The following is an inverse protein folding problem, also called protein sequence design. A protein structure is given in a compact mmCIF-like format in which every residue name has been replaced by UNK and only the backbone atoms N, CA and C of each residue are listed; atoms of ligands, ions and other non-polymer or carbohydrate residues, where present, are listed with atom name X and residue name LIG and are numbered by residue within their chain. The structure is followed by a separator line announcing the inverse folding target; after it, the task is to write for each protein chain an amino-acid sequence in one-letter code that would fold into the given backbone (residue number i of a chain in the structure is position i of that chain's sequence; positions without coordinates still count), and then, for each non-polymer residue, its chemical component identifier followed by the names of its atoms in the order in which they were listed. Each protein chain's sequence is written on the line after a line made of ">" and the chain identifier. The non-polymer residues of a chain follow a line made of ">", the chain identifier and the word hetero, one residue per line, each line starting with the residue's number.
data_IF_024737679584
#
_entry.id   IF_024737679584
#
_cell.length_a   1.000
_cell.length_b   1.000
_cell.length_c   1.000
_cell.angle_alpha   90.00
_cell.angle_beta   90.00
_cell.angle_gamma   90.00
#
_symmetry.space_group_name_H-M   'P 1'
#
loop_
_entity.id
_entity.type
_entity.pdbx_description
1 polymer ?
#
# COMPACT_ATOMS: atom_id res chain seq x y z
N UNK A 1 8.89 -38.11 6.73
CA UNK A 1 7.74 -37.65 6.46
C UNK A 1 6.67 -37.20 6.69
N UNK A 2 7.47 -36.59 8.01
CA UNK A 2 6.59 -35.31 8.90
C UNK A 2 6.55 -34.03 8.32
N UNK A 3 8.19 -33.53 7.92
CA UNK A 3 8.67 -32.22 7.65
C UNK A 3 7.49 -32.25 6.11
N UNK A 4 7.68 -33.08 5.58
CA UNK A 4 6.93 -32.28 4.44
C UNK A 4 5.05 -32.34 5.02
N UNK A 5 4.30 -33.03 5.56
CA UNK A 5 3.43 -32.78 5.90
C UNK A 5 3.56 -31.17 6.71
N UNK A 6 3.95 -30.89 7.41
CA UNK A 6 4.07 -29.84 8.05
C UNK A 6 4.68 -28.43 6.95
N UNK A 7 5.55 -28.65 6.04
CA UNK A 7 5.42 -28.14 4.97
C UNK A 7 4.28 -27.42 4.18
N UNK A 8 3.74 -28.75 3.87
CA UNK A 8 2.25 -28.16 3.02
C UNK A 8 1.68 -27.57 4.04
N UNK A 9 1.48 -27.83 5.26
CA UNK A 9 0.39 -27.04 5.93
C UNK A 9 0.84 -25.92 6.11
N UNK A 10 2.14 -25.31 6.04
CA UNK A 10 2.87 -24.21 5.89
C UNK A 10 2.17 -23.17 4.78
N UNK A 11 2.84 -23.71 3.64
CA UNK A 11 2.07 -23.70 1.96
C UNK A 11 0.97 -23.34 1.78
N UNK A 12 0.06 -24.18 2.94
CA UNK A 12 -1.77 -24.22 2.44
C UNK A 12 -2.26 -22.82 3.51
N UNK A 13 -1.46 -22.55 4.59
CA UNK A 13 -2.09 -21.40 5.81
C UNK A 13 -1.55 -20.14 4.74
N UNK A 14 0.09 -19.98 4.43
CA UNK A 14 0.35 -19.01 3.59
C UNK A 14 -0.45 -18.43 2.24
N UNK A 15 -0.93 -19.86 1.61
CA UNK A 15 -1.94 -19.15 0.37
C UNK A 15 -3.23 -18.81 1.19
N UNK A 16 -3.89 -19.48 2.45
CA UNK A 16 -4.92 -19.05 2.83
C UNK A 16 -5.04 -17.52 3.34
N UNK A 17 -4.07 -17.39 3.59
CA UNK A 17 -3.79 -15.31 4.23
C UNK A 17 -3.01 -14.91 2.78
N UNK A 18 -2.74 -15.21 1.97
CA UNK A 18 -2.90 -14.24 1.07
C UNK A 18 -3.84 -14.18 -0.20
N UNK A 19 -5.15 -15.16 0.22
CA UNK A 19 -6.36 -14.56 -0.65
C UNK A 19 -6.90 -13.90 -0.24
N UNK A 20 -7.19 -13.16 0.74
CA UNK A 20 -8.10 -12.22 0.72
C UNK A 20 -7.84 -10.81 0.36
N UNK A 21 -7.89 -10.78 -0.59
CA UNK A 21 -7.86 -9.37 -1.57
C UNK A 21 -7.14 -9.32 -2.75
N UNK A 22 -5.87 -8.90 -2.40
CA UNK A 22 -5.04 -9.26 -3.95
C UNK A 22 -4.90 -10.00 -5.36
N UNK A 23 -5.13 -11.09 -4.79
CA UNK A 23 -5.74 -12.55 -5.70
C UNK A 23 -6.67 -12.57 -6.54
N UNK A 24 -8.00 -11.95 -5.76
CA UNK A 24 -9.30 -11.65 -6.63
C UNK A 24 -9.35 -10.97 -7.55
N UNK A 25 -8.32 -9.48 -7.19
CA UNK A 25 -8.22 -8.44 -8.22
C UNK A 25 -7.52 -8.95 -9.59
N UNK A 26 -6.85 -9.66 -9.37
CA UNK A 26 -5.99 -10.35 -10.65
C UNK A 26 -6.42 -11.38 -11.36
N UNK A 27 -7.66 -11.22 -10.86
CA UNK A 27 -8.13 -12.28 -11.83
C UNK A 27 -9.66 -12.08 -12.36
N UNK A 28 -9.67 -10.77 -12.10
CA UNK A 28 -11.10 -10.39 -13.03
C UNK A 28 -10.82 -9.53 -14.14
N UNK A 29 -11.37 -10.30 -15.19
CA UNK A 29 -11.28 -9.66 -16.47
C UNK A 29 -11.12 -8.41 -16.85
N UNK A 30 -12.45 -7.86 -15.92
CA UNK A 30 -12.64 -6.09 -16.23
C UNK A 30 -11.36 -5.05 -15.88
N UNK A 31 -11.15 -5.63 -15.01
CA UNK A 31 -9.57 -4.83 -14.54
C UNK A 31 -8.76 -5.20 -15.78
N UNK A 32 -8.38 -6.45 -16.30
CA UNK A 32 -7.28 -7.19 -16.89
C UNK A 32 -7.54 -6.10 -17.93
N UNK A 33 -8.40 -5.80 -18.57
CA UNK A 33 -8.85 -5.03 -20.01
C UNK A 33 -9.07 -4.15 -19.86
N UNK A 34 -8.76 -3.25 -18.65
CA UNK A 34 -8.90 -1.87 -18.50
C UNK A 34 -7.92 -0.96 -19.13
N UNK A 35 -7.91 -0.29 -20.15
CA UNK A 35 -6.83 0.67 -20.62
C UNK A 35 -6.58 1.79 -20.30
N UNK A 36 -7.84 2.96 -19.65
CA UNK A 36 -7.25 4.18 -19.44
C UNK A 36 -6.28 4.08 -18.34
N UNK A 37 -5.43 5.72 -18.70
CA UNK A 37 -4.49 5.68 -18.05
C UNK A 37 -4.93 6.95 -17.12
N UNK A 38 -4.07 6.51 -15.80
CA UNK A 38 -4.41 7.22 -14.56
C UNK A 38 -2.87 7.55 -14.01
N UNK A 39 -2.79 8.98 -13.75
CA UNK A 39 -1.44 9.81 -13.55
C UNK A 39 -1.78 10.13 -12.35
N UNK A 40 -0.09 9.19 -11.45
CA UNK A 40 0.24 9.71 -10.01
C UNK A 40 1.23 10.70 -9.87
N UNK A 41 0.09 11.64 -9.12
CA UNK A 41 1.07 12.64 -8.75
C UNK A 41 1.49 13.09 -7.25
N UNK A 42 1.36 11.98 -6.47
CA UNK A 42 1.44 11.67 -4.91
C UNK A 42 2.75 12.09 -4.19
N UNK A 43 3.48 11.94 -5.00
CA UNK A 43 5.38 12.46 -4.89
C UNK A 43 5.03 13.53 -4.45
N UNK A 44 4.11 14.78 -5.29
CA UNK A 44 4.30 16.75 -5.21
C UNK A 44 3.38 16.92 -4.83
N UNK A 45 1.98 16.50 -4.76
CA UNK A 45 0.62 17.00 -3.61
C UNK A 45 0.15 16.02 -3.04
N UNK A 46 -0.49 16.57 -2.33
CA UNK A 46 -1.77 15.51 -1.53
C UNK A 46 -3.02 15.24 -1.68
N UNK A 47 -3.52 16.68 -2.04
CA UNK A 47 -4.51 17.37 -2.82
C UNK A 47 -5.18 17.29 -4.63
N UNK A 48 -5.65 17.03 -5.19
CA UNK A 48 -6.06 17.29 -6.48
C UNK A 48 -7.47 17.33 -6.98
N UNK A 49 -7.50 17.86 -7.76
CA UNK A 49 -9.14 18.28 -8.94
C UNK A 49 -9.07 16.85 -10.03
N UNK A 50 -9.77 15.99 -10.25
CA UNK A 50 -9.64 15.03 -10.78
C UNK A 50 -11.14 14.22 -11.56
N UNK A 51 -11.00 13.64 -12.43
CA UNK A 51 -12.06 13.05 -13.10
C UNK A 51 -12.06 11.52 -12.65
N UNK A 52 -13.83 10.71 -12.53
CA UNK A 52 -13.92 9.75 -12.45
C UNK A 52 -13.73 9.09 -13.89
N UNK A 53 -13.03 8.39 -14.73
CA UNK A 53 -12.73 7.71 -15.51
C UNK A 53 -13.13 6.44 -16.30
N UNK A 54 -13.29 5.79 -14.53
CA UNK A 54 -14.16 4.33 -14.80
C UNK A 54 -14.61 4.45 -13.21
N UNK A 55 -15.93 3.56 -12.94
CA UNK A 55 -16.26 3.11 -11.69
C UNK A 55 -16.61 1.03 -11.87
N UNK A 56 -16.07 0.83 -11.07
CA UNK A 56 -16.69 -0.67 -10.93
C UNK A 56 -17.36 -1.05 -9.48
N UNK A 57 -18.29 -1.85 -9.49
CA UNK A 57 -19.00 -2.13 -8.75
C UNK A 57 -19.57 -3.85 -8.69
N UNK A 58 -18.88 -4.67 -7.76
CA UNK A 58 -19.35 -5.97 -7.35
C UNK A 58 -18.35 -6.97 -8.41
N UNK A 59 -17.06 -5.92 -8.78
CA UNK A 59 -15.97 -6.51 -9.74
C UNK A 59 -16.82 -6.16 -11.33
N UNK A 60 -17.56 -5.79 -11.49
CA UNK A 60 -17.97 -5.13 -12.87
C UNK A 60 -18.08 -3.26 -13.28
N UNK A 61 -17.63 -3.62 -14.41
CA UNK A 61 -17.53 -2.15 -14.97
C UNK A 61 -18.93 -1.20 -15.16
N UNK A 62 -19.24 -0.25 -14.47
CA UNK A 62 -20.72 0.52 -14.55
C UNK A 62 -20.19 2.10 -14.87
N UNK A 63 -21.65 2.41 -15.42
CA UNK A 63 -21.98 4.53 -15.69
C UNK A 63 -21.58 4.86 -14.53
N UNK A 64 -22.73 4.47 -13.75
CA UNK A 64 -22.66 5.16 -12.33
C UNK A 64 -22.85 3.87 -11.28
N UNK A 65 -22.45 4.13 -10.02
CA UNK A 65 -22.73 3.51 -8.97
C UNK A 65 -23.03 4.44 -7.34
N UNK A 66 -23.74 3.50 -6.06
CA UNK A 66 -23.56 3.60 -4.57
C UNK A 66 -23.43 3.12 -4.16
N UNK A 67 -22.90 3.72 -2.87
CA UNK A 67 -22.87 2.32 -1.58
C UNK A 67 -20.95 2.14 -1.75
N UNK A 68 -20.50 1.26 -1.23
CA UNK A 68 -19.43 0.92 -1.57
C UNK A 68 -18.37 0.65 -2.83
N UNK A 69 -18.07 1.51 -3.34
CA UNK A 69 -17.88 0.96 -4.60
C UNK A 69 -15.74 0.85 -5.11
N UNK A 70 -15.44 1.21 -6.35
CA UNK A 70 -14.51 1.28 -6.73
C UNK A 70 -14.16 2.03 -7.84
N UNK A 71 -13.40 2.97 -7.72
CA UNK A 71 -13.34 4.05 -8.93
C UNK A 71 -11.80 4.66 -9.73
N UNK A 72 -11.40 4.21 -10.77
CA UNK A 72 -10.47 4.94 -11.33
C UNK A 72 -10.46 6.81 -11.60
N UNK A 73 -9.33 7.38 -11.36
CA UNK A 73 -9.24 8.81 -11.49
C UNK A 73 -8.51 9.53 -12.75
N UNK A 74 -8.15 10.03 -13.71
CA UNK A 74 -7.84 10.43 -14.01
C UNK A 74 -5.85 10.45 -13.70
N UNK A 75 -6.35 11.62 -13.00
CA UNK A 75 -5.17 12.13 -11.97
C UNK A 75 -5.44 11.96 -10.16
N UNK A 76 -4.64 11.03 -9.62
CA UNK A 76 -4.81 10.78 -8.52
C UNK A 76 -3.57 11.30 -7.43
N UNK A 77 -3.55 11.65 -6.00
CA UNK A 77 -2.39 11.56 -5.09
C UNK A 77 -2.41 10.51 -4.59
N UNK A 78 -3.35 9.70 -4.62
CA UNK A 78 -3.06 8.33 -3.82
C UNK A 78 -2.40 7.35 -4.09
N UNK A 79 -1.45 7.25 -3.34
CA UNK A 79 -0.40 6.12 -3.41
C UNK A 79 -1.39 4.33 -3.19
N UNK A 80 -1.06 3.96 -4.17
CA UNK A 80 -1.77 2.48 -4.41
C UNK A 80 -0.58 1.68 -3.63
N UNK A 81 -1.66 0.10 -3.00
CA UNK A 81 -0.78 -0.77 -2.07
C UNK A 81 0.15 -1.56 -3.04
N UNK A 82 1.34 -1.19 -2.74
CA UNK A 82 3.01 -2.02 -3.73
C UNK A 82 3.75 -2.47 -2.47
N UNK A 83 4.43 -3.48 -2.79
CA UNK A 83 5.72 -3.90 -2.23
C UNK A 83 5.81 -3.85 -0.89
N UNK A 84 4.69 -4.49 -0.38
CA UNK A 84 4.23 -4.43 1.50
C UNK A 84 3.71 -2.83 1.90
N UNK A 85 3.61 -1.92 1.50
CA UNK A 85 3.04 -0.57 2.18
C UNK A 85 2.26 -1.10 1.61
N UNK A 86 1.24 -0.25 2.77
CA UNK A 86 -0.39 -0.08 2.13
C UNK A 86 -0.80 1.14 1.60
N UNK A 87 -1.82 0.42 1.18
CA UNK A 87 -2.86 2.10 0.23
C UNK A 87 -3.35 3.39 1.11
N UNK A 88 -3.06 4.37 0.17
CA UNK A 88 -3.42 5.84 1.06
C UNK A 88 -5.11 5.52 1.47
N UNK A 89 -5.13 6.19 2.24
CA UNK A 89 -6.81 6.87 2.81
C UNK A 89 -6.66 7.99 2.92
N UNK A 90 -8.20 8.37 2.82
CA UNK A 90 -8.48 9.94 2.75
C UNK A 90 -9.76 10.80 2.05
N UNK A 91 -10.22 11.56 1.68
CA UNK A 91 -11.40 11.86 1.24
C UNK A 91 -11.40 12.19 -0.33
N UNK A 92 -12.71 11.90 -0.61
CA UNK A 92 -13.33 12.74 -2.44
C UNK A 92 -14.51 13.19 -1.84
N UNK A 93 -14.69 14.65 -2.43
CA UNK A 93 -15.18 15.46 -2.26
C UNK A 93 -16.36 15.76 -3.68
N UNK A 94 -17.28 15.61 -3.65
CA UNK A 94 -17.78 15.87 -4.83
C UNK A 94 -19.20 16.56 -4.55
N UNK A 95 -19.89 18.01 -4.51
CA UNK A 95 -21.11 18.78 -4.84
C UNK A 95 -21.26 19.04 -3.16
N UNK A 96 -20.20 19.27 -2.80
CA UNK A 96 -19.81 19.71 -1.27
C UNK A 96 -19.79 18.70 -0.33
N UNK A 97 -20.12 17.37 -0.93
CA UNK A 97 -19.90 15.99 0.27
C UNK A 97 -18.54 15.47 0.13
N UNK A 98 -18.24 14.66 1.49
CA UNK A 98 -17.63 14.30 1.97
C UNK A 98 -17.89 12.90 1.62
N UNK A 99 -16.46 12.01 1.12
CA UNK A 99 -16.81 10.62 1.07
C UNK A 99 -15.73 10.12 1.11
N UNK A 100 -15.20 8.55 2.11
CA UNK A 100 -14.06 8.37 2.25
C UNK A 100 -13.41 7.29 1.36
N UNK A 101 -11.92 7.84 1.33
CA UNK A 101 -11.64 6.93 0.57
C UNK A 101 -10.55 6.05 1.15
N UNK A 102 -11.34 4.49 1.37
CA UNK A 102 -11.03 3.41 2.44
C UNK A 102 -9.64 2.93 2.25
N UNK A 103 -9.16 2.26 0.63
CA UNK A 103 -8.15 2.28 0.78
C UNK A 103 -7.92 2.64 -0.96
N UNK A 104 -6.46 2.39 -1.02
CA UNK A 104 -6.31 2.36 -3.12
C UNK A 104 -5.32 1.44 -2.95
N UNK A 105 -5.60 0.82 -4.29
CA UNK A 105 -5.17 -0.69 -4.64
C UNK A 105 -4.55 -0.18 -5.80
N UNK A 106 -3.39 -1.52 -6.47
CA UNK A 106 -2.99 -1.26 -7.67
C UNK A 106 -3.69 -2.40 -8.81
N UNK A 107 -4.25 -1.84 -9.50
CA UNK A 107 -4.33 -2.32 -10.95
C UNK A 107 -3.06 -3.56 -11.57
N UNK A 108 -3.67 -4.65 -11.84
CA UNK A 108 -2.60 -5.42 -12.86
C UNK A 108 -1.62 -4.59 -14.20
N UNK A 109 -2.61 -3.39 -14.59
CA UNK A 109 -2.18 -2.78 -15.70
C UNK A 109 -1.39 -1.15 -15.23
N UNK A 110 -1.51 -1.43 -13.53
CA UNK A 110 -0.46 -0.57 -12.89
C UNK A 110 -1.35 1.28 -12.30
N UNK A 111 -2.90 0.95 -12.75
CA UNK A 111 -3.84 1.79 -12.28
C UNK A 111 -3.81 2.16 -10.89
N UNK A 112 -4.38 2.78 -10.56
CA UNK A 112 -4.24 2.98 -8.77
C UNK A 112 -6.31 3.24 -8.96
N UNK A 113 -6.88 2.06 -8.16
CA UNK A 113 -8.29 1.36 -7.53
C UNK A 113 -8.84 2.52 -6.27
N UNK A 114 -9.21 3.21 -6.67
CA UNK A 114 -10.03 3.83 -5.25
C UNK A 114 -11.13 3.17 -4.63
N UNK A 115 -11.12 2.59 -3.45
CA UNK A 115 -12.17 2.06 -2.52
C UNK A 115 -12.74 3.09 -1.81
N UNK A 116 -14.29 3.59 -2.13
CA UNK A 116 -14.87 4.48 -1.39
C UNK A 116 -15.82 4.44 -0.97
N UNK A 117 -16.45 4.89 -0.17
CA UNK A 117 -17.75 4.68 0.58
C UNK A 117 -18.93 5.73 0.11
N UNK A 118 -19.39 5.66 -0.95
CA UNK A 118 -20.60 6.74 -1.80
C UNK A 118 -21.88 7.08 -0.68
N UNK A 119 -21.94 5.60 0.01
CA UNK A 119 -23.31 5.80 0.75
C UNK A 119 -24.24 5.89 -0.08
N UNK A 120 -25.07 6.60 -0.30
CA UNK A 120 -26.70 6.53 -1.36
C UNK A 120 -26.11 7.29 -1.77
N UNK A 121 -25.42 8.41 -2.16
CA UNK A 121 -24.73 9.26 -3.02
C UNK A 121 -24.50 8.39 -4.63
N UNK A 122 -24.89 8.88 -5.31
CA UNK A 122 -24.71 8.34 -6.59
C UNK A 122 -23.46 9.04 -7.29
N UNK A 123 -23.25 8.37 -8.08
CA UNK A 123 -21.46 8.98 -8.83
C UNK A 123 -21.61 8.47 -10.42
N UNK A 124 -21.36 8.76 -10.94
CA UNK A 124 -21.23 8.62 -12.42
C UNK A 124 -19.63 8.87 -13.10
N UNK A 125 -19.56 8.06 -14.16
CA UNK A 125 -18.27 8.25 -15.17
C UNK A 125 -18.23 9.87 -15.73
N UNK A 126 -17.28 10.24 -15.32
CA UNK A 126 -17.01 11.81 -16.03
C UNK A 126 -17.56 12.73 -14.57
N UNK A 127 -17.71 12.47 -13.73
CA UNK A 127 -17.47 13.24 -12.81
C UNK A 127 -16.66 14.28 -12.08
N UNK A 128 -16.36 15.37 -11.68
CA UNK A 128 -15.20 16.06 -11.02
C UNK A 128 -15.62 15.68 -9.88
N UNK A 129 -14.69 15.66 -9.36
CA UNK A 129 -14.10 15.67 -7.64
C UNK A 129 -12.86 16.35 -7.48
N UNK A 130 -12.63 16.55 -5.76
CA UNK A 130 -12.28 16.69 -5.32
C UNK A 130 -11.55 15.15 -4.59
N UNK A 131 -10.25 15.34 -4.51
CA UNK A 131 -9.55 14.20 -3.86
C UNK A 131 -8.50 15.18 -2.96
N UNK A 132 -8.35 14.24 -1.56
CA UNK A 132 -7.39 14.69 -0.65
C UNK A 132 -6.80 13.21 0.09
N UNK A 133 -5.34 13.02 0.31
CA UNK A 133 -5.17 12.01 1.00
C UNK A 133 -4.77 12.59 2.43
N UNK A 134 -5.12 11.66 3.63
CA UNK A 134 -4.87 12.18 4.75
C UNK A 134 -3.25 12.02 4.95
N UNK A 135 -3.13 13.60 5.33
CA UNK A 135 -1.53 13.69 5.72
C UNK A 135 -0.53 12.56 7.06
N UNK A 136 -1.47 12.56 7.81
CA UNK A 136 -1.20 11.97 9.50
C UNK A 136 -1.13 10.36 9.09
N UNK A 137 -1.80 9.88 7.95
CA UNK A 137 -1.68 8.66 7.69
C UNK A 137 -0.65 7.97 6.78
N UNK A 138 -0.54 8.88 5.55
CA UNK A 138 0.96 8.87 4.52
C UNK A 138 1.84 8.92 5.34
N UNK A 139 1.92 10.05 6.35
CA UNK A 139 2.97 10.71 6.85
C UNK A 139 4.08 9.62 7.74
N UNK A 140 2.73 8.82 8.72
CA UNK A 140 2.69 7.83 9.44
C UNK A 140 3.85 6.31 8.54
N UNK A 141 2.94 6.05 7.59
CA UNK A 141 3.81 5.03 6.27
C UNK A 141 5.05 5.83 6.03
N UNK A 142 5.13 6.93 5.78
CA UNK A 142 6.43 7.39 4.69
C UNK A 142 7.47 6.65 6.35
N UNK A 143 7.21 7.32 7.13
CA UNK A 143 8.21 7.03 8.47
C UNK A 143 8.62 5.88 8.51
N UNK A 144 7.46 4.49 8.64
CA UNK A 144 7.76 3.47 8.88
C UNK A 144 8.66 2.68 7.38
N UNK A 145 7.89 2.88 6.14
CA UNK A 145 8.98 2.97 5.20
C UNK A 145 10.25 3.22 5.58
N UNK A 146 10.76 4.35 5.62
CA UNK A 146 12.12 4.87 6.00
C UNK A 146 13.03 4.09 7.29
N UNK A 147 11.97 3.81 7.95
CA UNK A 147 12.58 2.77 9.10
C UNK A 147 12.90 1.51 8.85
N UNK A 148 12.10 0.91 8.08
CA UNK A 148 12.53 -0.49 7.17
C UNK A 148 13.92 -0.14 6.33
N UNK A 149 14.12 0.80 5.68
CA UNK A 149 15.18 0.47 5.09
C UNK A 149 16.49 0.80 5.76
N UNK A 150 16.11 1.76 7.01
CA UNK A 150 17.14 2.17 7.97
C UNK A 150 18.00 0.78 8.79
N UNK A 151 16.68 -0.05 9.44
CA UNK A 151 16.59 -1.52 9.86
C UNK A 151 17.59 -2.80 9.40
N UNK A 152 17.27 -2.61 7.47
CA UNK A 152 17.60 -3.25 7.02
C UNK A 152 19.00 -2.95 6.30
N UNK A 153 19.96 -2.06 6.53
CA UNK A 153 20.93 -1.54 6.58
C UNK A 153 21.83 -1.80 7.69
N UNK A 154 21.53 -1.66 8.85
CA UNK A 154 21.33 -1.83 10.63
C UNK A 154 21.46 -3.54 10.41
N UNK A 155 20.43 -4.17 10.60
CA UNK A 155 20.87 -5.71 10.38
C UNK A 155 21.95 -6.07 9.53
N UNK A 156 22.09 -5.44 8.38
CA UNK A 156 23.18 -5.62 7.36
C UNK A 156 24.67 -5.62 7.96
N UNK A 157 25.13 -4.86 8.74
CA UNK A 157 26.59 -4.08 9.27
C UNK A 157 26.36 -4.82 10.71
N UNK A 158 25.32 -5.28 11.33
CA UNK A 158 25.51 -5.93 12.63
C UNK A 158 25.60 -7.30 12.34
N UNK A 159 25.00 -8.45 11.63
CA UNK A 159 24.86 -9.52 11.12
C UNK A 159 25.55 -10.01 10.25
N UNK A 160 25.64 -9.31 9.48
CA UNK A 160 26.57 -9.60 8.20
C UNK A 160 25.92 -9.59 6.62
N UNK A 161 26.71 -9.19 5.65
CA UNK A 161 26.39 -9.43 4.30
C UNK A 161 25.19 -10.64 3.93
N UNK A 162 24.93 -11.71 4.47
CA UNK A 162 24.27 -13.09 4.54
C UNK A 162 23.07 -12.25 4.26
N UNK A 163 22.45 -11.44 5.33
CA UNK A 163 20.99 -10.79 5.83
C UNK A 163 20.58 -9.97 4.35
N UNK A 164 19.25 -10.48 3.91
CA UNK A 164 18.66 -10.81 2.54
C UNK A 164 16.90 -10.27 3.01
N UNK A 165 16.26 -9.62 2.37
CA UNK A 165 15.12 -9.11 2.63
C UNK A 165 14.16 -9.95 2.36
N UNK A 166 13.60 -11.23 2.90
CA UNK A 166 12.38 -11.87 2.50
C UNK A 166 10.89 -11.51 2.20
N UNK A 167 10.94 -10.61 2.98
CA UNK A 167 9.22 -9.91 2.92
C UNK A 167 9.35 -8.75 3.79
N UNK A 168 8.29 -7.60 3.37
CA UNK A 168 8.14 -6.65 4.03
C UNK A 168 6.31 -6.36 4.87
N UNK A 169 6.50 -5.62 5.44
CA UNK A 169 5.36 -4.87 5.50
C UNK A 169 5.18 -3.63 6.00
N UNK A 170 4.27 -2.65 6.05
CA UNK A 170 4.90 -1.08 5.67
C UNK A 170 3.43 -0.53 5.84
N UNK A 171 3.32 -0.07 7.24
CA UNK A 171 1.44 0.53 7.69
C UNK A 171 1.40 1.72 8.54
N UNK A 172 0.76 2.74 9.01
CA UNK A 172 0.74 3.53 9.45
C UNK A 172 0.60 3.69 11.13
N UNK A 173 0.91 2.24 11.55
CA UNK A 173 1.02 1.40 13.10
C UNK A 173 2.59 0.88 13.08
N UNK A 174 2.54 0.14 12.22
CA UNK A 174 4.13 -0.21 12.38
C UNK A 174 4.70 -1.17 11.23
N UNK A 175 6.05 -1.60 10.99
CA UNK A 175 6.78 -2.32 10.06
C UNK A 175 7.27 -3.77 10.34
N UNK A 176 6.63 -4.28 9.41
CA UNK A 176 7.55 -5.99 9.53
C UNK A 176 8.67 -5.92 8.26
N UNK A 177 9.75 -6.73 9.26
CA UNK A 177 10.73 -7.21 7.83
C UNK A 177 11.36 -8.15 8.09
N UNK A 178 10.81 -9.29 7.25
CA UNK A 178 11.47 -10.84 7.24
C UNK A 178 12.52 -10.55 6.89
N UNK A 179 13.68 -11.41 7.42
CA UNK A 179 15.06 -11.56 6.73
C UNK A 179 15.74 -13.22 7.37
N UNK A 180 16.64 -13.49 6.50
CA UNK A 180 17.07 -14.57 6.55
C UNK A 180 18.46 -14.70 7.42
N UNK A 181 18.44 -15.09 8.50
CA UNK A 181 19.66 -15.26 9.74
C UNK A 181 19.93 -16.95 10.24
N UNK A 182 20.51 -17.31 10.43
CA UNK A 182 21.12 -18.42 11.17
C UNK A 182 21.29 -19.01 12.46
N UNK A 183 20.86 -17.66 12.87
CA UNK A 183 20.69 -17.76 14.74
C UNK A 183 19.77 -16.83 15.25
N UNK A 184 19.49 -16.89 16.67
CA UNK A 184 18.70 -16.02 17.49
C UNK A 184 19.40 -15.28 17.38
N UNK A 185 18.38 -13.55 17.28
CA UNK A 185 19.33 -12.33 17.59
C UNK A 185 19.71 -12.63 19.61
N UNK A 186 21.06 -12.33 19.59
CA UNK A 186 21.44 -12.01 20.67
C UNK A 186 20.78 -10.33 21.03
N UNK A 187 20.82 -10.26 22.95
CA UNK A 187 20.39 -9.21 22.98
C UNK A 187 21.35 -8.19 22.81
N UNK A 188 22.49 -8.18 22.69
CA UNK A 188 23.83 -7.07 22.10
C UNK A 188 23.52 -6.89 21.12
N UNK A 189 23.09 -7.84 19.84
CA UNK A 189 22.83 -7.71 18.77
C UNK A 189 21.79 -6.48 18.28
N UNK A 190 20.46 -6.95 19.16
CA UNK A 190 19.12 -6.40 19.09
C UNK A 190 19.77 -4.82 19.60
N UNK A 191 20.25 -4.49 20.62
CA UNK A 191 20.51 -3.16 21.40
C UNK A 191 21.31 -2.63 20.23
N UNK A 192 22.43 -3.02 19.38
CA UNK A 192 23.20 -2.34 18.61
C UNK A 192 22.43 -1.87 17.44
N UNK A 193 21.45 -2.72 16.83
CA UNK A 193 20.60 -2.18 15.36
C UNK A 193 19.66 -1.06 16.30
N UNK A 194 19.08 -1.05 17.45
CA UNK A 194 18.22 -0.29 17.74
C UNK A 194 18.97 1.27 17.69
N UNK A 195 20.27 0.78 18.37
CA UNK A 195 21.19 2.39 19.02
C UNK A 195 21.49 2.52 17.27
N UNK A 196 21.87 2.09 16.41
CA UNK A 196 22.03 2.66 14.98
C UNK A 196 21.14 3.14 14.27
N UNK A 197 19.76 2.41 14.28
CA UNK A 197 18.70 3.05 13.72
C UNK A 197 17.89 4.29 14.57
N UNK A 198 18.39 4.47 15.85
CA UNK A 198 17.83 5.64 16.51
C UNK A 198 18.51 6.58 15.93
N UNK A 199 20.05 6.42 16.05
CA UNK A 199 20.91 7.14 15.83
C UNK A 199 20.71 8.54 14.58
N UNK A 200 20.43 7.66 13.37
CA UNK A 200 20.00 7.74 12.15
C UNK A 200 19.09 8.88 12.39
N UNK A 201 17.93 8.27 13.05
CA UNK A 201 16.83 9.28 12.72
C UNK A 201 17.05 9.87 13.56
N UNK A 202 17.85 10.48 14.81
CA UNK A 202 17.65 11.93 15.07
C UNK A 202 18.67 12.61 15.00
N UNK A 203 19.43 12.32 13.73
CA UNK A 203 20.37 12.93 12.95
C UNK A 203 19.54 14.10 12.01
N UNK A 204 18.60 13.36 11.71
CA UNK A 204 17.52 13.94 10.77
C UNK A 204 18.45 14.25 9.22
N UNK A 205 19.08 13.60 8.60
CA UNK A 205 19.81 13.26 7.46
C UNK A 205 18.21 13.80 6.41
N UNK A 206 18.60 14.06 4.82
CA UNK A 206 18.16 14.71 4.03
C UNK A 206 18.20 13.23 3.22
N UNK A 207 16.95 12.74 2.31
CA UNK A 207 16.87 11.57 1.61
C UNK A 207 17.26 12.23 0.29
N UNK A 208 18.13 11.48 -0.44
CA UNK A 208 18.20 11.70 -1.60
C UNK A 208 17.84 10.44 -1.94
N UNK A 209 16.64 10.59 -3.40
CA UNK A 209 16.29 9.59 -4.44
C UNK A 209 17.31 9.62 -5.59
N UNK A 210 17.93 8.64 -6.14
CA UNK A 210 18.81 8.68 -7.14
C UNK A 210 18.68 7.65 -8.16
#
# INVERSE_FOLDING_TARGET
>A
EGFNIELAKQKERARASRVSNQSMNNQNEEYLNFKLKSTFIGYETLDASSQVIAIFKDGKQAESAKGVIQLVLDTTPFYAEMGGQIGDQGKLTIDGMNFDVINTMKLPNGQHLHIVDMKQTNIQVGDRVLVSVNYEFRKAICQNHSATHLLNEALRKVLGGHVLQQGSQVTNENLRFDFNHYENLTTKQILEIEKMVRDVIVQDYPVCIS
#
